data_IF_164847692668
#
_entry.id   IF_164847692668
#
_cell.length_a   1.000
_cell.length_b   1.000
_cell.length_c   1.000
_cell.angle_alpha   90.00
_cell.angle_beta   90.00
_cell.angle_gamma   90.00
#
_symmetry.space_group_name_H-M   'P 1'
#
loop_
_entity.id
_entity.type
_entity.pdbx_description
1 polymer ?
#
# COMPACT_ATOMS: atom_id res chain seq x y z
N UNK A 1 -4.89 70.79 -33.83
CA UNK A 1 -5.89 69.94 -34.81
C UNK A 1 -4.56 68.55 -34.48
N UNK A 2 -5.84 67.58 -33.80
CA UNK A 2 -6.02 66.18 -33.87
C UNK A 2 -4.41 65.45 -33.20
N UNK A 3 -4.96 64.58 -31.96
CA UNK A 3 -5.02 63.29 -31.76
C UNK A 3 -3.48 62.86 -31.50
N UNK A 4 -3.09 62.11 -30.34
CA UNK A 4 -3.99 60.99 -29.06
C UNK A 4 -2.95 60.81 -27.86
N UNK A 5 -3.07 60.67 -26.45
CA UNK A 5 -2.34 60.06 -25.50
C UNK A 5 -1.79 58.58 -26.36
N UNK A 6 -0.56 58.53 -25.99
CA UNK A 6 0.11 57.00 -25.85
C UNK A 6 0.57 56.57 -24.38
N UNK A 7 -0.84 55.65 -24.20
CA UNK A 7 -0.81 54.70 -22.51
C UNK A 7 -0.01 53.73 -23.22
N UNK A 8 0.89 52.68 -22.22
CA UNK A 8 1.45 51.55 -22.82
C UNK A 8 0.87 50.56 -21.58
N UNK A 9 -0.39 49.92 -21.32
CA UNK A 9 -0.92 49.05 -20.69
C UNK A 9 0.11 48.50 -19.82
N UNK A 10 -0.34 48.32 -18.30
CA UNK A 10 -0.26 47.83 -17.33
C UNK A 10 -0.25 45.75 -18.12
N UNK A 11 0.55 45.53 -18.25
CA UNK A 11 0.45 43.71 -18.36
C UNK A 11 0.33 43.00 -17.23
N UNK A 12 -0.80 42.90 -16.73
CA UNK A 12 -0.77 42.03 -15.76
C UNK A 12 -1.11 40.92 -15.93
N UNK A 13 0.27 39.67 -16.13
CA UNK A 13 0.00 38.54 -16.36
C UNK A 13 -0.19 37.70 -15.00
N UNK A 14 -1.53 37.46 -15.62
CA UNK A 14 -2.13 36.56 -14.88
C UNK A 14 -1.48 35.05 -14.89
N UNK A 15 -0.89 34.84 -13.67
CA UNK A 15 -0.37 33.76 -13.25
C UNK A 15 -1.37 32.37 -13.08
N UNK A 16 -1.83 31.80 -14.13
CA UNK A 16 -2.85 30.96 -14.10
C UNK A 16 -2.32 29.78 -13.24
N UNK A 17 -2.00 29.85 -12.02
CA UNK A 17 -1.75 27.95 -11.67
C UNK A 17 -2.88 26.53 -11.97
N UNK A 18 -1.68 26.34 -13.44
CA UNK A 18 -2.39 25.16 -13.48
C UNK A 18 -2.70 24.17 -12.57
N UNK A 19 -3.93 23.71 -11.80
CA UNK A 19 -4.16 23.02 -10.94
C UNK A 19 -3.87 21.62 -11.45
N UNK A 20 -3.11 20.95 -10.82
CA UNK A 20 -2.91 19.56 -11.38
C UNK A 20 -4.12 18.30 -12.04
N UNK A 21 -4.22 18.90 -13.50
CA UNK A 21 -5.27 18.21 -13.96
C UNK A 21 -4.36 17.25 -14.26
N UNK A 22 -5.00 15.61 -13.65
CA UNK A 22 -4.28 14.35 -13.78
C UNK A 22 -4.35 14.26 -15.19
N UNK A 23 -3.00 13.91 -15.63
CA UNK A 23 -2.74 13.11 -16.96
C UNK A 23 -4.08 12.15 -18.03
N UNK A 24 -4.11 13.12 -18.61
CA UNK A 24 -5.27 12.36 -19.60
C UNK A 24 -4.42 10.59 -20.15
N UNK A 25 -5.02 9.82 -19.60
CA UNK A 25 -4.54 8.55 -19.81
C UNK A 25 -4.42 7.69 -18.39
N UNK A 26 -4.27 8.12 -17.71
CA UNK A 26 -4.33 7.09 -16.07
C UNK A 26 -5.51 6.97 -15.82
N UNK A 27 -6.27 5.55 -15.63
CA UNK A 27 -7.36 4.94 -15.54
C UNK A 27 -7.77 5.90 -14.05
N UNK A 28 -9.08 5.28 -13.96
CA UNK A 28 -9.11 5.77 -12.72
C UNK A 28 -9.04 5.15 -11.10
N UNK A 29 -7.66 4.88 -10.64
CA UNK A 29 -7.57 3.67 -9.98
C UNK A 29 -8.07 3.91 -8.66
N UNK A 30 -9.01 2.60 -7.85
CA UNK A 30 -9.14 2.97 -6.55
C UNK A 30 -7.81 3.33 -5.80
N UNK A 31 -8.08 4.05 -4.65
CA UNK A 31 -7.13 5.08 -3.67
C UNK A 31 -6.23 4.30 -3.10
N UNK A 32 -5.15 4.95 -3.21
CA UNK A 32 -3.75 4.12 -3.19
C UNK A 32 -3.40 3.21 -3.83
N UNK A 33 -3.99 2.78 -5.02
CA UNK A 33 -3.70 1.99 -5.94
C UNK A 33 -2.59 2.95 -6.79
N UNK A 34 -1.72 2.01 -7.88
CA UNK A 34 -0.48 2.82 -8.05
C UNK A 34 -0.59 1.21 -9.75
N UNK A 35 0.08 2.22 -10.90
CA UNK A 35 0.19 1.29 -11.94
C UNK A 35 1.05 0.21 -11.16
N UNK A 36 1.06 -1.26 -11.82
CA UNK A 36 1.95 -2.51 -11.70
C UNK A 36 3.50 -2.02 -11.55
N UNK A 37 3.88 -0.90 -12.07
CA UNK A 37 5.61 -0.90 -12.30
C UNK A 37 5.92 0.27 -11.44
N UNK A 38 5.20 1.41 -10.75
CA UNK A 38 5.67 1.46 -10.00
C UNK A 38 6.29 1.62 -8.72
N UNK A 39 7.04 1.53 -8.36
CA UNK A 39 8.23 1.62 -6.94
C UNK A 39 7.04 1.33 -5.69
N UNK A 40 7.47 0.80 -4.78
CA UNK A 40 6.83 1.08 -3.84
C UNK A 40 7.31 2.03 -2.90
N UNK A 41 6.27 3.04 -1.97
CA UNK A 41 6.43 4.28 -1.14
C UNK A 41 7.63 4.03 -0.08
N UNK A 42 9.04 2.74 0.11
CA UNK A 42 9.61 3.02 0.35
C UNK A 42 9.80 1.06 1.62
N UNK A 43 8.88 1.91 2.71
CA UNK A 43 8.97 0.51 3.91
C UNK A 43 7.68 0.25 4.48
N UNK A 44 7.16 -1.00 4.85
CA UNK A 44 6.54 -1.64 5.48
C UNK A 44 6.48 -2.39 6.67
N UNK A 45 5.21 -1.04 7.63
CA UNK A 45 5.24 -1.16 8.93
C UNK A 45 5.05 -2.36 9.95
N UNK A 46 5.23 -3.68 10.52
CA UNK A 46 4.98 -4.46 10.91
C UNK A 46 4.51 -4.24 12.24
N UNK A 47 3.68 -4.54 12.79
CA UNK A 47 3.31 -4.59 13.96
C UNK A 47 2.94 -5.76 15.03
N UNK A 48 3.70 -6.24 16.12
CA UNK A 48 3.41 -7.08 16.75
C UNK A 48 2.89 -7.55 18.16
N UNK A 49 1.49 -8.00 17.61
CA UNK A 49 0.49 -8.54 19.20
C UNK A 49 0.86 -8.65 20.17
N UNK A 50 1.98 -10.02 20.06
CA UNK A 50 2.70 -10.71 21.26
C UNK A 50 3.60 -10.03 22.23
N UNK A 51 4.15 -8.49 21.77
CA UNK A 51 5.05 -8.23 22.85
C UNK A 51 4.93 -6.13 22.26
N UNK A 52 3.82 -6.20 21.72
CA UNK A 52 3.85 -4.69 21.02
C UNK A 52 4.76 -4.13 20.25
N UNK A 53 5.94 -4.68 20.10
CA UNK A 53 6.89 -4.22 19.46
C UNK A 53 6.29 -3.80 17.74
N UNK A 54 7.07 -2.93 17.21
CA UNK A 54 7.04 -2.55 16.16
C UNK A 54 8.45 -2.74 15.07
N UNK A 55 8.19 -3.05 13.85
CA UNK A 55 9.58 -3.32 12.71
C UNK A 55 9.09 -2.78 11.68
N UNK A 56 10.26 -2.18 11.07
CA UNK A 56 9.85 -1.59 9.71
C UNK A 56 10.91 -2.74 8.76
N UNK A 57 10.25 -2.67 8.03
CA UNK A 57 11.02 -3.53 6.87
C UNK A 57 11.00 -2.71 5.63
N UNK A 58 12.09 -2.87 4.92
CA UNK A 58 11.74 -2.15 3.32
C UNK A 58 11.31 -2.77 2.43
N UNK A 59 10.52 -2.55 1.68
CA UNK A 59 9.93 -3.36 0.83
C UNK A 59 10.87 -4.24 -0.64
N UNK A 60 11.75 -3.11 -0.68
CA UNK A 60 12.70 -4.05 -1.50
C UNK A 60 13.24 -5.61 -1.06
N UNK A 61 13.30 -5.37 0.09
CA UNK A 61 14.24 -6.53 0.67
C UNK A 61 13.14 -7.89 1.03
N UNK A 62 11.47 -7.65 0.60
CA UNK A 62 10.58 -8.30 0.35
C UNK A 62 9.87 -8.79 -0.98
N UNK A 63 9.73 -10.19 -0.71
CA UNK A 63 9.23 -10.44 -1.93
C UNK A 63 7.67 -9.93 -2.64
N UNK A 64 7.74 -9.34 -3.81
CA UNK A 64 6.45 -8.93 -4.51
C UNK A 64 5.13 -8.56 -3.44
N UNK A 65 4.81 -10.27 -3.31
CA UNK A 65 3.69 -10.64 -2.92
C UNK A 65 3.15 -9.82 -1.56
N UNK A 66 4.07 -10.03 -0.83
CA UNK A 66 4.36 -9.71 0.42
C UNK A 66 4.44 -8.03 -0.07
N UNK A 67 4.99 -7.33 -0.74
CA UNK A 67 4.79 -5.91 -0.43
C UNK A 67 3.51 -4.43 -1.39
N UNK A 68 3.00 -6.02 -2.44
CA UNK A 68 2.08 -5.22 -3.17
C UNK A 68 0.77 -6.48 -2.88
N UNK A 69 -0.67 -5.81 -3.36
CA UNK A 69 -1.71 -6.62 -3.85
C UNK A 69 -2.23 -5.70 -5.18
N UNK A 70 -2.08 -6.99 -5.79
CA UNK A 70 -2.08 -6.74 -7.12
C UNK A 70 -3.21 -7.16 -7.81
N UNK A 71 -3.80 -6.55 -9.19
CA UNK A 71 -5.44 -6.77 -9.64
C UNK A 71 -5.26 -6.41 -10.84
N UNK A 72 -6.52 -7.42 -11.44
CA UNK A 72 -6.52 -7.05 -12.66
C UNK A 72 -7.44 -6.48 -13.43
N UNK A 73 -7.98 -6.28 -14.56
CA UNK A 73 -8.82 -5.20 -14.78
C UNK A 73 -9.90 -5.00 -14.49
N UNK A 74 -10.80 -6.32 -13.81
CA UNK A 74 -12.05 -7.05 -13.46
C UNK A 74 -11.72 -7.00 -11.68
N UNK A 75 -10.87 -6.58 -11.05
CA UNK A 75 -10.56 -6.34 -10.03
C UNK A 75 -9.82 -8.15 -8.91
N UNK A 76 -9.55 -8.97 -10.20
CA UNK A 76 -9.40 -9.96 -9.11
C UNK A 76 -7.79 -10.52 -9.04
N UNK A 77 -7.55 -10.92 -7.71
CA UNK A 77 -6.28 -10.92 -7.66
C UNK A 77 -4.87 -11.55 -9.03
N UNK A 78 -4.25 -10.19 -9.14
CA UNK A 78 -3.17 -11.43 -10.11
C UNK A 78 -1.95 -11.15 -9.31
N UNK A 79 -0.89 -11.55 -10.77
CA UNK A 79 0.49 -11.67 -10.25
C UNK A 79 0.97 -9.98 -11.23
N UNK A 80 1.74 -9.36 -10.13
CA UNK A 80 2.07 -7.98 -10.54
C UNK A 80 2.88 -7.99 -12.02
N UNK A 81 3.15 -8.82 -12.90
CA UNK A 81 3.38 -8.53 -14.46
C UNK A 81 2.50 -8.27 -15.04
N UNK A 82 1.16 -9.06 -14.48
CA UNK A 82 -0.24 -8.79 -15.30
C UNK A 82 -1.39 -8.29 -15.34
N UNK A 83 -1.12 -7.35 -13.40
CA UNK A 83 -1.99 -6.78 -13.15
C UNK A 83 -2.36 -5.53 -13.74
N UNK A 84 -3.65 -5.29 -13.86
CA UNK A 84 -3.89 -3.52 -14.01
C UNK A 84 -3.50 -2.79 -13.01
N UNK A 85 -3.15 -2.68 -11.88
CA UNK A 85 -2.92 -1.74 -11.33
C UNK A 85 -2.92 -2.73 -9.39
N UNK A 86 -2.08 -2.36 -8.52
CA UNK A 86 -1.62 -2.59 -7.72
C UNK A 86 -1.51 -1.42 -6.21
N UNK A 87 -1.78 -1.86 -4.82
CA UNK A 87 -2.00 -1.22 -3.75
C UNK A 87 -0.49 -1.76 -3.13
N UNK A 88 0.35 -0.97 -2.73
CA UNK A 88 1.43 -1.17 -1.93
C UNK A 88 0.74 -1.31 -0.13
N UNK A 89 1.45 -2.83 0.20
CA UNK A 89 1.14 -3.18 1.58
C UNK A 89 2.60 -2.05 2.44
N UNK A 90 1.56 -1.31 2.89
CA UNK A 90 2.56 -0.29 3.87
C UNK A 90 2.75 -0.38 5.51
N UNK A 91 1.31 -1.25 6.00
CA UNK A 91 1.29 -1.44 7.40
C UNK A 91 0.84 -3.17 7.55
N UNK A 92 1.77 -4.22 7.98
CA UNK A 92 0.91 -5.25 8.42
C UNK A 92 0.94 -5.63 10.43
N UNK A 93 -0.73 -5.86 10.57
CA UNK A 93 -0.59 -6.21 11.95
C UNK A 93 0.05 -7.93 12.02
N UNK A 94 0.60 -8.21 13.00
CA UNK A 94 0.74 -10.01 13.06
C UNK A 94 0.29 -10.31 14.81
N UNK A 95 -0.11 -11.38 14.60
CA UNK A 95 -0.90 -11.81 15.94
C UNK A 95 -0.50 -13.29 16.16
N UNK A 96 -0.08 -13.58 16.90
CA UNK A 96 0.74 -15.19 17.31
C UNK A 96 0.78 -15.83 18.05
N UNK A 97 0.07 -16.82 18.51
CA UNK A 97 -0.63 -17.42 19.52
C UNK A 97 -0.31 -18.77 19.55
N UNK A 98 -0.04 -19.65 20.69
CA UNK A 98 0.43 -21.06 20.98
C UNK A 98 -1.06 -21.71 20.93
N UNK A 99 -0.67 -23.27 20.88
CA UNK A 99 -1.93 -23.92 20.74
C UNK A 99 -3.48 -23.87 22.08
N UNK A 100 -2.69 -23.14 23.15
CA UNK A 100 -3.82 -22.56 24.24
C UNK A 100 -4.10 -21.57 23.47
N UNK A 101 -3.68 -20.36 22.72
CA UNK A 101 -4.15 -19.20 22.22
C UNK A 101 -3.45 -18.03 22.74
N UNK A 102 -2.59 -18.15 23.84
CA UNK A 102 -1.93 -17.39 24.30
C UNK A 102 -1.09 -17.01 23.08
N UNK A 103 -0.54 -15.34 23.71
CA UNK A 103 0.14 -15.00 23.07
C UNK A 103 1.50 -15.10 22.92
N UNK A 104 2.59 -15.64 21.69
CA UNK A 104 3.67 -16.40 21.39
C UNK A 104 4.58 -15.26 20.64
N UNK A 105 6.02 -15.42 21.00
CA UNK A 105 6.86 -15.11 19.28
C UNK A 105 6.55 -16.03 18.03
N UNK A 106 6.53 -15.58 16.91
CA UNK A 106 6.15 -16.30 16.03
C UNK A 106 6.87 -17.49 15.88
N UNK A 107 8.32 -17.82 15.96
CA UNK A 107 8.56 -19.14 16.16
C UNK A 107 8.34 -20.22 17.11
N UNK A 108 7.67 -20.15 17.99
CA UNK A 108 6.77 -20.73 18.69
C UNK A 108 5.03 -20.77 18.46
N UNK A 109 4.76 -20.32 17.73
CA UNK A 109 3.38 -19.92 17.33
C UNK A 109 2.78 -21.56 16.84
N UNK A 110 1.39 -21.35 17.35
CA UNK A 110 0.95 -22.99 16.55
C UNK A 110 0.17 -22.01 15.49
N UNK A 111 -0.36 -20.89 15.88
CA UNK A 111 -1.11 -20.30 14.57
C UNK A 111 -0.73 -18.81 14.15
N UNK A 112 0.01 -18.14 13.11
CA UNK A 112 -0.01 -16.55 12.90
C UNK A 112 -1.23 -16.32 12.22
N UNK A 113 -1.81 -15.21 12.56
CA UNK A 113 -3.01 -14.42 12.13
C UNK A 113 -2.14 -12.74 11.63
N UNK A 114 -2.22 -12.46 10.40
CA UNK A 114 -1.65 -11.61 9.81
C UNK A 114 -2.42 -10.78 8.83
N UNK A 115 -2.83 -9.25 8.78
CA UNK A 115 -3.96 -7.92 8.47
C UNK A 115 -2.98 -7.50 7.79
N UNK A 116 -3.19 -7.00 6.55
CA UNK A 116 -2.01 -6.27 5.80
C UNK A 116 -3.09 -4.67 5.26
N UNK A 117 -2.31 -3.87 5.51
CA UNK A 117 -3.28 -2.63 4.72
C UNK A 117 -2.20 -1.77 3.92
N UNK A 118 -3.12 -1.18 3.08
CA UNK A 118 -2.62 0.08 2.49
C UNK A 118 -2.40 0.83 2.79
N UNK A 119 -2.19 2.24 2.12
CA UNK A 119 -2.09 3.95 1.83
C UNK A 119 -3.15 4.41 3.33
N UNK A 120 -3.15 5.00 4.29
CA UNK A 120 -4.38 5.35 4.67
C UNK A 120 -5.18 4.27 5.72
N UNK A 121 -4.29 3.29 5.92
CA UNK A 121 -4.70 2.44 6.92
C UNK A 121 -6.36 1.15 6.27
N UNK A 122 -6.04 1.29 4.46
CA UNK A 122 -7.50 0.46 4.01
C UNK A 122 -6.77 -0.91 4.07
N UNK A 123 -8.03 -1.99 4.89
CA UNK A 123 -7.42 -2.99 4.33
C UNK A 123 -7.45 -3.85 3.24
N UNK A 124 -6.32 -4.62 3.34
CA UNK A 124 -5.94 -5.28 1.70
C UNK A 124 -6.48 -6.69 1.79
N UNK A 125 -6.07 -7.83 3.25
CA UNK A 125 -6.33 -8.83 2.88
C UNK A 125 -6.33 -9.30 4.70
N UNK A 126 -6.73 -10.45 5.16
CA UNK A 126 -6.64 -11.04 6.28
C UNK A 126 -5.38 -12.84 5.99
N UNK A 127 -4.98 -13.12 6.28
CA UNK A 127 -3.55 -14.27 6.07
C UNK A 127 -3.59 -14.88 7.19
N UNK A 128 -3.86 -16.40 7.62
CA UNK A 128 -3.76 -17.29 8.41
C UNK A 128 -2.95 -18.74 8.57
N UNK A 129 -1.85 -18.36 9.01
CA UNK A 129 -0.83 -19.98 9.18
C UNK A 129 -0.69 -20.35 10.07
N UNK A 130 -0.59 -21.74 10.31
CA UNK A 130 -0.93 -22.85 11.21
C UNK A 130 0.41 -23.55 10.83
N UNK A 131 1.32 -23.45 12.27
CA UNK A 131 2.27 -24.87 12.39
C UNK A 131 1.79 -25.73 12.42
N UNK A 132 2.29 -27.12 10.95
CA UNK A 132 2.03 -28.21 11.35
C UNK A 132 2.66 -28.93 12.07
N UNK A 133 3.55 -29.01 13.30
CA UNK A 133 4.37 -29.56 13.99
C UNK A 133 3.59 -29.25 15.45
N UNK A 134 2.80 -28.27 15.87
CA UNK A 134 2.25 -28.68 17.13
C UNK A 134 0.37 -29.21 17.06
N UNK A 135 0.37 -29.73 16.05
CA UNK A 135 -1.22 -31.07 16.17
C UNK A 135 -0.84 -31.69 17.47
N UNK A 136 -1.54 -31.87 18.61
CA UNK A 136 -1.69 -33.11 19.28
C UNK A 136 -1.88 -34.10 18.58
N UNK A 137 -0.89 -35.03 18.76
CA UNK A 137 -1.61 -36.45 18.44
C UNK A 137 -2.39 -36.89 18.92
N UNK A 138 -3.14 -37.84 18.23
CA UNK A 138 -3.99 -38.49 18.52
C UNK A 138 -3.43 -39.46 20.05
#
# INVERSE_FOLDING_TARGET
MFRHPLAPLLSLACALAAGCAGTPGTPDLPPGAQAPGAPHPGTIVVRYAWNGSTQTWRAPDVAASFAFRCFDAHGQPAERARAAWCVPVVEIESVSVDAGGRAVAPAAAARIESTAYGPGRRFLDHTTAVSAGLRPGP
#
